data_IF_574403092949
#
_entry.id   IF_574403092949
#
_cell.length_a   1.000
_cell.length_b   1.000
_cell.length_c   1.000
_cell.angle_alpha   90.00
_cell.angle_beta   90.00
_cell.angle_gamma   90.00
#
_symmetry.space_group_name_H-M   'P 1'
#
loop_
_entity.id
_entity.type
_entity.pdbx_description
1 polymer ?
#
# COMPACT_ATOMS: atom_id res chain seq x y z
N UNK A 1 -14.68 5.38 8.89
CA UNK A 1 -15.75 4.51 8.64
C UNK A 1 -16.50 4.77 9.77
N UNK A 2 -17.53 4.90 9.71
CA UNK A 2 -18.19 5.78 10.75
C UNK A 2 -19.88 5.10 10.93
N UNK A 3 -20.20 4.41 12.03
CA UNK A 3 -21.42 3.67 12.27
C UNK A 3 -22.30 4.85 12.97
N UNK A 4 -23.56 4.18 12.96
CA UNK A 4 -25.40 5.14 13.62
C UNK A 4 -25.10 4.33 14.65
N UNK A 5 -24.80 4.66 15.74
CA UNK A 5 -25.19 4.34 17.10
C UNK A 5 -26.60 3.38 17.57
N UNK A 6 -27.61 4.25 17.16
CA UNK A 6 -29.02 4.13 17.23
C UNK A 6 -29.22 2.99 16.01
N UNK A 7 -28.65 2.68 15.16
CA UNK A 7 -29.53 2.01 13.81
C UNK A 7 -28.55 0.93 13.76
N UNK A 8 -27.05 1.24 13.79
CA UNK A 8 -26.66 -0.06 13.35
C UNK A 8 -25.79 0.10 12.03
N UNK A 9 -26.57 1.40 11.44
CA UNK A 9 -25.92 1.79 10.38
C UNK A 9 -25.02 2.21 9.64
N UNK A 10 -24.58 1.87 8.73
CA UNK A 10 -23.17 2.38 7.97
C UNK A 10 -22.95 3.61 7.36
N UNK A 11 -22.87 4.89 7.88
CA UNK A 11 -22.74 6.05 7.27
C UNK A 11 -21.82 6.53 6.70
N UNK A 12 -21.82 6.75 5.48
CA UNK A 12 -20.32 7.07 4.48
C UNK A 12 -20.10 8.47 4.49
N UNK A 13 -19.01 8.89 4.79
CA UNK A 13 -18.57 10.32 5.09
C UNK A 13 -18.64 11.39 3.68
N UNK A 14 -18.80 12.57 3.73
CA UNK A 14 -18.67 13.32 2.47
C UNK A 14 -17.04 13.20 2.08
N UNK A 15 -16.86 12.46 1.35
CA UNK A 15 -14.64 12.85 1.18
C UNK A 15 -14.99 13.64 0.40
N UNK A 16 -14.20 14.50 0.49
CA UNK A 16 -13.07 15.74 0.02
C UNK A 16 -12.29 15.32 -1.13
N UNK A 17 -11.32 14.56 -1.04
CA UNK A 17 -10.71 14.10 -1.59
C UNK A 17 -10.47 12.89 -2.43
N UNK A 18 -11.58 12.39 -2.56
CA UNK A 18 -12.22 11.06 -3.80
C UNK A 18 -11.52 10.23 -3.30
N UNK A 19 -11.66 10.12 -1.86
CA UNK A 19 -10.97 8.79 -1.16
C UNK A 19 -11.23 7.57 -1.37
N UNK A 20 -13.17 7.02 -1.44
CA UNK A 20 -13.65 5.83 -1.78
C UNK A 20 -12.92 5.63 -2.91
N UNK A 21 -13.28 6.31 -4.00
CA UNK A 21 -12.64 5.74 -5.73
C UNK A 21 -10.76 5.32 -5.50
N UNK A 22 -10.78 6.19 -4.96
CA UNK A 22 -8.72 6.40 -5.02
C UNK A 22 -8.69 5.16 -4.20
N UNK A 23 -9.23 4.78 -3.15
CA UNK A 23 -8.89 3.23 -2.74
C UNK A 23 -9.24 2.11 -3.52
N UNK A 24 -10.43 2.27 -3.76
CA UNK A 24 -10.60 1.55 -4.88
C UNK A 24 -10.28 1.03 -5.72
N UNK A 25 -9.73 1.79 -6.49
CA UNK A 25 -8.00 1.96 -7.72
C UNK A 25 -7.18 1.90 -7.17
N UNK A 26 -6.83 2.13 -5.77
CA UNK A 26 -5.55 1.22 -5.28
C UNK A 26 -5.78 -0.42 -5.01
N UNK A 27 -7.14 -0.85 -4.83
CA UNK A 27 -7.24 -1.92 -4.78
C UNK A 27 -6.69 -2.96 -5.73
N UNK A 28 -7.58 -2.62 -7.02
CA UNK A 28 -7.19 -2.81 -8.14
C UNK A 28 -5.99 -3.06 -8.70
N UNK A 29 -5.09 -2.17 -8.27
CA UNK A 29 -3.54 -1.82 -8.32
C UNK A 29 -3.27 -3.42 -7.89
N UNK A 30 -3.40 -3.50 -6.62
CA UNK A 30 -2.66 -4.60 -5.35
C UNK A 30 -2.99 -5.57 -6.34
N UNK A 31 -4.07 -5.81 -6.99
CA UNK A 31 -4.82 -7.17 -7.82
C UNK A 31 -4.05 -7.51 -8.83
N UNK A 32 -4.06 -6.25 -9.39
CA UNK A 32 -2.98 -6.32 -10.71
C UNK A 32 -1.63 -6.56 -10.45
N UNK A 33 -0.68 -6.49 -9.38
CA UNK A 33 0.34 -6.34 -8.82
C UNK A 33 0.65 -8.31 -8.65
N UNK A 34 -0.56 -9.21 -8.64
CA UNK A 34 -0.36 -10.56 -8.17
C UNK A 34 -0.72 -11.52 -9.03
N UNK A 35 -1.23 -10.67 -10.08
CA UNK A 35 -1.82 -11.36 -11.40
C UNK A 35 -0.39 -11.47 -12.67
N UNK A 36 0.28 -10.65 -12.08
CA UNK A 36 1.75 -10.68 -12.98
C UNK A 36 2.08 -11.75 -13.01
N UNK A 37 3.17 -12.32 -14.21
CA UNK A 37 4.16 -12.85 -14.45
C UNK A 37 5.50 -12.93 -13.21
N UNK A 38 5.66 -11.77 -13.08
CA UNK A 38 6.85 -11.61 -11.67
C UNK A 38 6.38 -11.89 -10.72
N UNK A 39 5.02 -11.89 -10.06
CA UNK A 39 4.54 -11.40 -8.84
C UNK A 39 4.66 -12.67 -7.96
N UNK A 40 4.89 -13.46 -8.21
CA UNK A 40 5.10 -14.90 -7.49
C UNK A 40 6.63 -14.63 -6.86
N UNK A 41 7.67 -14.41 -7.70
CA UNK A 41 9.00 -14.05 -7.66
C UNK A 41 9.34 -12.94 -6.54
N UNK A 42 8.70 -12.23 -6.73
CA UNK A 42 8.85 -10.76 -6.44
C UNK A 42 8.04 -11.16 -4.80
N UNK A 43 6.54 -11.48 -4.42
CA UNK A 43 6.40 -11.75 -3.27
C UNK A 43 6.99 -12.29 -2.01
N UNK A 44 7.71 -13.51 -3.05
CA UNK A 44 8.76 -14.63 -2.43
C UNK A 44 9.97 -14.01 -1.65
N UNK A 45 10.31 -13.01 -2.77
CA UNK A 45 11.48 -12.57 -2.25
C UNK A 45 11.38 -11.79 -0.88
N UNK A 46 10.34 -10.89 -0.97
CA UNK A 46 9.73 -9.73 -0.11
C UNK A 46 9.31 -10.80 1.24
N UNK A 47 8.74 -11.92 1.13
CA UNK A 47 8.38 -12.97 2.48
C UNK A 47 10.15 -13.17 2.61
N UNK A 48 10.53 -12.85 2.40
CA UNK A 48 12.10 -13.31 2.54
C UNK A 48 12.80 -12.73 3.40
N UNK A 49 12.68 -11.38 2.66
CA UNK A 49 13.18 -10.29 3.45
C UNK A 49 12.49 -9.85 4.71
N UNK A 50 11.56 -10.02 4.68
CA UNK A 50 10.34 -9.92 5.80
C UNK A 50 10.98 -10.46 7.17
N UNK A 51 10.64 -12.45 6.64
CA UNK A 51 11.16 -12.98 7.82
C UNK A 51 12.47 -13.28 8.27
N UNK A 52 13.68 -12.26 7.63
CA UNK A 52 14.88 -12.39 7.78
C UNK A 52 15.04 -11.47 8.98
N UNK A 53 13.95 -10.20 8.94
CA UNK A 53 14.09 -9.04 9.72
C UNK A 53 14.37 -7.92 9.18
N UNK A 54 14.21 -7.75 7.85
CA UNK A 54 14.48 -6.73 7.28
C UNK A 54 13.63 -6.00 6.36
N UNK A 55 12.47 -6.44 6.69
CA UNK A 55 11.10 -5.76 6.26
C UNK A 55 10.95 -4.31 6.30
N UNK A 56 11.51 -3.82 7.19
CA UNK A 56 10.88 -2.28 7.73
C UNK A 56 11.67 -1.87 6.83
N UNK A 57 13.30 -1.75 7.07
CA UNK A 57 13.99 -0.88 5.98
C UNK A 57 13.74 -1.39 4.71
N UNK A 58 13.27 -2.56 4.24
CA UNK A 58 13.23 -2.67 2.73
C UNK A 58 11.97 -1.68 2.33
N UNK A 59 11.02 -1.72 3.24
CA UNK A 59 9.88 -1.47 3.02
C UNK A 59 9.34 0.38 3.05
N UNK A 60 10.12 0.93 3.89
CA UNK A 60 10.37 2.49 4.20
C UNK A 60 11.11 2.88 3.07
N UNK A 61 12.20 2.16 2.82
CA UNK A 61 13.64 2.53 1.56
C UNK A 61 12.40 2.51 0.78
N UNK A 62 11.39 1.77 0.22
CA UNK A 62 10.96 1.52 -1.12
C UNK A 62 9.87 2.75 -0.97
N UNK A 63 9.19 2.98 0.10
CA UNK A 63 8.41 4.46 0.37
C UNK A 63 9.69 5.61 -0.04
N UNK A 64 10.26 5.63 0.75
CA UNK A 64 11.38 6.98 0.55
C UNK A 64 11.78 7.47 -1.23
N UNK A 65 12.16 5.89 -1.90
CA UNK A 65 12.30 5.58 -3.04
C UNK A 65 11.85 6.36 -4.32
N UNK A 66 10.26 5.71 -4.19
CA UNK A 66 9.21 6.89 -4.88
C UNK A 66 8.52 7.50 -4.53
N UNK A 67 8.72 8.19 -3.59
CA UNK A 67 7.92 9.41 -3.33
C UNK A 67 9.07 10.28 -3.96
N UNK A 68 10.60 10.07 -3.35
CA UNK A 68 11.74 11.11 -4.45
C UNK A 68 11.40 10.78 -6.09
N UNK A 69 11.24 9.96 -6.09
CA UNK A 69 11.20 9.85 -7.79
C UNK A 69 9.95 10.60 -8.13
N UNK A 70 8.71 10.89 -7.49
CA UNK A 70 7.42 11.39 -8.03
C UNK A 70 7.63 12.82 -8.41
N UNK A 71 7.39 12.51 -9.84
CA UNK A 71 7.19 14.23 -10.90
C UNK A 71 8.62 14.18 -11.30
N UNK A 72 9.66 13.59 -10.91
CA UNK A 72 11.13 13.92 -11.69
C UNK A 72 11.21 13.32 -13.05
N UNK A 73 10.62 12.26 -13.22
CA UNK A 73 10.90 11.47 -14.30
C UNK A 73 9.69 10.42 -15.10
N UNK A 74 9.62 10.73 -16.06
CA UNK A 74 8.32 9.46 -16.80
C UNK A 74 7.28 10.51 -17.61
N UNK A 75 6.34 9.94 -18.00
CA UNK A 75 5.04 10.47 -17.62
C UNK A 75 4.65 11.10 -16.50
N UNK A 76 3.03 11.83 -16.38
CA UNK A 76 2.32 11.96 -15.86
C UNK A 76 1.60 10.97 -14.72
N UNK A 77 1.28 9.18 -15.95
CA UNK A 77 0.76 7.75 -15.44
C UNK A 77 2.04 7.56 -14.95
N UNK A 78 3.47 7.95 -15.07
CA UNK A 78 4.88 6.84 -14.53
C UNK A 78 4.63 7.57 -12.58
N UNK A 79 4.23 8.81 -13.10
CA UNK A 79 4.47 9.78 -11.46
C UNK A 79 3.25 9.12 -10.81
N UNK A 80 1.97 8.62 -11.39
CA UNK A 80 0.71 8.07 -10.94
C UNK A 80 1.39 6.99 -9.98
N UNK A 81 1.82 6.54 -10.89
CA UNK A 81 2.19 4.69 -10.34
C UNK A 81 3.21 4.95 -9.34
N UNK A 82 4.42 6.14 -9.06
CA UNK A 82 4.98 6.39 -8.05
C UNK A 82 4.19 5.88 -6.83
N UNK A 83 3.31 7.03 -6.86
CA UNK A 83 2.27 7.03 -5.65
C UNK A 83 1.53 5.88 -5.52
N UNK A 84 1.01 5.00 -6.13
CA UNK A 84 0.56 3.60 -6.26
C UNK A 84 1.64 2.37 -5.37
N UNK A 85 2.75 3.13 -5.63
CA UNK A 85 4.06 1.99 -5.13
C UNK A 85 4.46 2.20 -3.99
N UNK A 86 4.36 4.07 -3.40
CA UNK A 86 4.66 4.45 -1.88
C UNK A 86 3.58 3.90 -1.29
N UNK A 87 2.01 3.70 -1.40
CA UNK A 87 0.99 3.28 -0.71
C UNK A 87 1.29 1.86 -0.70
N UNK A 88 1.85 0.75 -1.24
CA UNK A 88 1.41 -0.35 -1.65
C UNK A 88 2.45 -1.09 -0.24
N UNK A 89 4.03 0.11 -0.42
CA UNK A 89 4.84 -0.36 0.33
C UNK A 89 4.77 0.20 1.69
N UNK A 90 3.83 1.32 1.86
CA UNK A 90 2.94 2.01 3.22
C UNK A 90 2.18 0.86 3.79
N UNK A 91 1.46 0.13 3.02
CA UNK A 91 0.66 -0.78 3.33
C UNK A 91 0.99 -2.35 3.60
N UNK A 92 2.11 -2.58 2.85
CA UNK A 92 2.66 -4.07 3.63
C UNK A 92 3.59 -3.45 4.64
N UNK A 93 4.11 -2.33 5.15
CA UNK A 93 4.67 -2.18 6.33
C UNK A 93 3.79 -1.99 7.47
N UNK A 94 2.49 -1.37 7.50
CA UNK A 94 1.36 -1.60 8.12
C UNK A 94 1.62 -3.29 8.63
N UNK A 95 1.34 -4.29 7.65
CA UNK A 95 0.98 -5.54 8.03
C UNK A 95 2.38 -5.94 8.71
N UNK A 96 3.61 -5.49 8.56
CA UNK A 96 4.76 -5.65 9.42
C UNK A 96 4.53 -4.99 10.72
N UNK A 97 4.14 -4.13 11.15
CA UNK A 97 3.96 -3.76 12.10
C UNK A 97 3.33 -4.55 13.03
N UNK A 98 2.13 -4.38 12.59
CA UNK A 98 0.60 -5.40 12.91
C UNK A 98 1.45 -5.91 13.80
N UNK A 99 2.38 -7.17 12.77
CA UNK A 99 2.63 -8.90 12.95
C UNK A 99 3.86 -8.59 14.30
N UNK A 100 4.57 -7.99 14.09
CA UNK A 100 5.59 -7.42 14.78
C UNK A 100 5.47 -7.21 16.24
N UNK A 101 4.41 -6.19 16.48
CA UNK A 101 4.02 -5.40 17.45
C UNK A 101 3.16 -7.16 18.75
N UNK A 102 2.87 -8.24 17.84
CA UNK A 102 2.43 -9.27 18.79
C UNK A 102 3.18 -9.98 19.44
N UNK A 103 4.66 -9.79 19.44
CA UNK A 103 5.63 -10.79 19.94
C UNK A 103 6.13 -10.19 20.93
N UNK A 104 5.50 -8.82 21.68
CA UNK A 104 5.88 -8.52 22.86
C UNK A 104 4.92 -8.93 23.74
#
# INVERSE_FOLDING_TARGET
>A
MYFNDETMEFEEPNYKFNERELIEEFQDYIDSTYQSHYSKDKFQATEFIIDGGHGTGFCIGNVLKYAQRYGKKGSVEDARKDLMKVLHYALIQLYIHDTSSKDE
#
